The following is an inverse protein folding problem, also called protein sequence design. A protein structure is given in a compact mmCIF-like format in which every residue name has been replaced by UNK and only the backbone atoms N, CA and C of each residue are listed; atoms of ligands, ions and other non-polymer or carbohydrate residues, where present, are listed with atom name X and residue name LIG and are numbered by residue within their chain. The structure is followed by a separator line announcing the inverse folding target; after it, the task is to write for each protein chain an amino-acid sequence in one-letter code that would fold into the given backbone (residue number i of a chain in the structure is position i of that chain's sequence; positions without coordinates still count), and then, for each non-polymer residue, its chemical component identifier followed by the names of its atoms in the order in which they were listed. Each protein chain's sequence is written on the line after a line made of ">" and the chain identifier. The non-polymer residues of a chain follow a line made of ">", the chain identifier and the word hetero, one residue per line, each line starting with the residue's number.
data_IF_306559470010
#
_entry.id   IF_306559470010
#
_cell.length_a   1.000
_cell.length_b   1.000
_cell.length_c   1.000
_cell.angle_alpha   90.00
_cell.angle_beta   90.00
_cell.angle_gamma   90.00
#
_symmetry.space_group_name_H-M   'P 1'
#
loop_
_entity.id
_entity.type
_entity.pdbx_description
1 polymer ?
#
# COMPACT_ATOMS: atom_id res chain seq x y z
N UNK A 1 -1.79 -30.57 -3.72
CA UNK A 1 -2.91 -30.65 -4.81
C UNK A 1 -2.73 -29.23 -5.45
N UNK A 2 -2.01 -28.32 -4.79
CA UNK A 2 -2.13 -26.65 -5.06
C UNK A 2 -0.45 -26.27 -5.55
N UNK A 3 0.16 -27.29 -6.31
CA UNK A 3 1.51 -26.59 -6.83
C UNK A 3 1.41 -25.72 -7.80
N UNK A 4 0.52 -26.03 -8.73
CA UNK A 4 0.37 -25.05 -10.00
C UNK A 4 -0.46 -23.88 -9.56
N UNK A 5 -1.28 -23.47 -8.61
CA UNK A 5 -2.00 -22.77 -8.63
C UNK A 5 -0.63 -21.51 -7.52
N UNK A 6 -0.07 -22.00 -6.42
CA UNK A 6 0.88 -21.56 -6.38
C UNK A 6 1.55 -20.75 -6.90
N UNK A 7 2.64 -21.47 -7.73
CA UNK A 7 2.83 -21.40 -9.16
C UNK A 7 2.81 -20.09 -9.63
N UNK A 8 1.34 -20.22 -10.00
CA UNK A 8 0.75 -18.82 -10.87
C UNK A 8 0.59 -17.46 -9.97
N UNK A 9 0.16 -17.84 -8.70
CA UNK A 9 0.57 -16.64 -7.71
C UNK A 9 1.35 -16.12 -7.12
N UNK A 10 2.46 -16.86 -7.31
CA UNK A 10 4.10 -16.04 -7.53
C UNK A 10 4.45 -15.25 -8.66
N UNK A 11 3.62 -15.94 -9.43
CA UNK A 11 4.62 -15.51 -11.42
C UNK A 11 3.33 -14.24 -11.48
N UNK A 12 2.19 -14.40 -10.82
CA UNK A 12 0.99 -12.36 -10.90
C UNK A 12 1.96 -11.48 -10.05
N UNK A 13 2.42 -11.78 -8.70
CA UNK A 13 2.97 -11.01 -7.87
C UNK A 13 4.46 -10.64 -8.46
N UNK A 14 4.98 -11.09 -8.62
CA UNK A 14 6.38 -10.88 -9.62
C UNK A 14 5.84 -10.28 -10.77
N UNK A 15 5.20 -10.10 -11.78
CA UNK A 15 4.68 -9.36 -12.74
C UNK A 15 4.34 -8.36 -12.57
N UNK A 16 3.01 -8.06 -11.22
CA UNK A 16 2.64 -6.82 -10.35
C UNK A 16 4.04 -5.55 -9.95
N UNK A 17 4.96 -7.18 -8.95
CA UNK A 17 6.08 -5.63 -9.20
C UNK A 17 6.87 -4.87 -10.07
N UNK A 18 7.22 -6.12 -11.47
CA UNK A 18 7.86 -5.28 -12.20
C UNK A 18 7.15 -4.45 -12.92
N UNK A 19 5.73 -4.42 -13.00
CA UNK A 19 4.76 -3.25 -13.85
C UNK A 19 4.68 -2.22 -12.66
N UNK A 20 5.16 -2.22 -10.99
CA UNK A 20 5.25 -1.09 -10.65
C UNK A 20 6.46 -0.56 -10.60
N UNK A 21 7.90 -1.72 -10.63
CA UNK A 21 8.90 -0.60 -10.79
C UNK A 21 9.18 0.23 -12.05
N UNK A 22 8.02 0.51 -13.70
CA UNK A 22 7.57 0.99 -14.77
C UNK A 22 7.34 2.40 -14.16
N UNK A 23 6.88 2.38 -13.36
CA UNK A 23 6.63 3.70 -12.62
C UNK A 23 7.88 4.72 -11.94
N UNK A 24 7.98 5.53 -12.21
CA UNK A 24 9.54 6.15 -12.10
C UNK A 24 8.91 6.63 -10.12
N UNK A 25 8.21 7.08 -9.95
CA UNK A 25 7.86 7.36 -8.51
C UNK A 25 7.91 6.22 -7.69
N UNK A 26 6.92 5.12 -8.07
CA UNK A 26 6.92 4.26 -7.43
C UNK A 26 8.55 2.85 -7.12
N UNK A 27 9.11 3.53 -8.11
CA UNK A 27 10.56 2.90 -8.46
C UNK A 27 11.39 3.31 -7.36
N UNK A 28 11.29 4.71 -7.26
CA UNK A 28 12.33 5.53 -6.38
C UNK A 28 11.81 5.23 -4.79
N UNK A 29 10.68 5.25 -4.89
CA UNK A 29 9.81 4.88 -3.44
C UNK A 29 10.84 3.56 -2.56
N UNK A 30 10.64 2.78 -3.85
CA UNK A 30 11.19 1.57 -3.53
C UNK A 30 12.67 1.20 -3.39
N UNK A 31 13.31 2.14 -4.29
CA UNK A 31 14.68 2.23 -4.09
C UNK A 31 15.32 2.65 -2.71
N UNK A 32 14.48 3.82 -2.26
CA UNK A 32 14.89 4.35 -0.84
C UNK A 32 14.86 3.19 -0.05
N UNK A 33 13.80 2.13 0.05
CA UNK A 33 13.28 1.18 0.64
C UNK A 33 14.83 0.17 0.89
N UNK A 34 15.65 0.36 0.10
CA UNK A 34 16.98 -0.45 0.42
C UNK A 34 18.14 0.09 0.73
N UNK A 35 17.97 1.64 0.33
CA UNK A 35 18.89 2.63 1.51
C UNK A 35 18.79 2.34 3.02
N UNK A 36 20.38 2.61 3.57
CA UNK A 36 20.19 2.68 5.10
C UNK A 36 20.35 3.74 5.61
N UNK A 37 20.17 4.08 6.83
CA UNK A 37 20.55 5.00 7.77
C UNK A 37 20.17 6.08 7.22
N UNK A 38 21.23 7.33 7.27
CA UNK A 38 20.24 8.78 7.19
C UNK A 38 19.36 9.33 5.59
N UNK A 39 20.28 8.18 4.53
CA UNK A 39 19.78 8.88 3.01
C UNK A 39 17.67 8.20 3.25
N UNK A 40 17.60 7.64 4.03
CA UNK A 40 15.91 7.10 3.78
C UNK A 40 15.57 8.65 4.57
N UNK A 41 15.93 9.64 5.56
CA UNK A 41 15.37 10.68 5.31
C UNK A 41 14.97 11.75 4.74
N UNK A 42 15.69 11.62 3.55
CA UNK A 42 15.31 12.61 2.87
C UNK A 42 13.82 12.50 1.71
N UNK A 43 13.20 11.77 2.02
CA UNK A 43 11.92 11.59 1.63
C UNK A 43 10.84 13.10 1.92
N UNK A 44 10.67 13.40 0.89
CA UNK A 44 9.49 14.73 1.10
C UNK A 44 8.09 13.97 0.84
N UNK A 45 7.37 14.79 1.95
CA UNK A 45 6.06 14.94 1.60
C UNK A 45 5.52 14.48 -0.34
N UNK A 46 4.53 13.32 -0.29
CA UNK A 46 4.17 13.39 -1.75
C UNK A 46 3.27 14.44 -1.87
N UNK A 47 3.35 15.20 -3.37
CA UNK A 47 2.44 16.15 -3.91
C UNK A 47 1.40 15.71 -4.04
N UNK A 48 0.19 16.32 -4.57
CA UNK A 48 -1.14 16.24 -5.15
C UNK A 48 -1.06 15.40 -6.43
N UNK A 49 -0.16 15.41 -7.42
CA UNK A 49 0.28 14.81 -8.39
C UNK A 49 0.85 13.37 -8.53
N UNK A 50 1.81 13.44 -7.37
CA UNK A 50 2.53 12.22 -7.39
C UNK A 50 1.53 11.29 -6.42
N UNK A 51 0.43 11.45 -5.71
CA UNK A 51 -0.31 10.71 -5.09
C UNK A 51 -1.56 10.51 -6.15
N UNK A 52 -2.20 10.90 -7.54
CA UNK A 52 -2.97 10.89 -8.49
C UNK A 52 -2.03 9.95 -9.40
N UNK A 53 -0.99 9.95 -9.78
CA UNK A 53 0.01 9.01 -10.37
C UNK A 53 0.09 7.09 -9.73
N UNK A 54 0.38 7.64 -8.24
CA UNK A 54 0.53 6.53 -7.17
C UNK A 54 -0.87 5.36 -7.09
N UNK A 55 -1.62 6.78 -6.99
CA UNK A 55 -3.34 5.51 -7.27
C UNK A 55 -3.80 5.02 -8.54
N UNK A 56 -3.52 5.57 -9.48
CA UNK A 56 -3.92 5.40 -10.95
C UNK A 56 -3.21 3.97 -11.10
N UNK A 57 -1.86 3.63 -10.76
CA UNK A 57 -0.71 2.87 -10.83
C UNK A 57 -1.27 1.45 -10.15
N UNK A 58 -1.76 1.47 -8.84
CA UNK A 58 -2.04 0.26 -7.78
C UNK A 58 -3.15 0.27 -8.45
N UNK A 59 -4.06 1.43 -8.88
CA UNK A 59 -5.70 0.79 -9.30
C UNK A 59 -5.64 -0.32 -10.76
N UNK A 60 -4.30 0.00 -11.44
CA UNK A 60 -4.54 -0.93 -12.70
C UNK A 60 -3.70 -1.43 -12.28
N UNK A 61 -2.83 -1.76 -11.46
CA UNK A 61 -2.13 -3.00 -11.18
C UNK A 61 -2.78 -4.25 -10.22
N UNK A 62 -3.63 -3.58 -9.61
CA UNK A 62 -4.37 -4.51 -8.78
C UNK A 62 -5.81 -4.60 -9.22
N UNK A 63 -6.57 -5.00 -10.34
CA UNK A 63 -7.41 -4.79 -10.89
C UNK A 63 -9.05 -4.02 -10.02
N UNK A 64 -8.07 -2.61 -10.57
CA UNK A 64 -9.18 -1.49 -9.65
C UNK A 64 -9.58 -1.61 -7.97
N UNK A 65 -7.89 -1.97 -7.44
CA UNK A 65 -8.08 -1.91 -6.26
C UNK A 65 -8.73 -0.68 -5.28
N UNK A 66 -8.42 0.45 -5.20
CA UNK A 66 -9.21 1.46 -5.27
C UNK A 66 -10.57 1.77 -5.40
N UNK A 67 -11.04 1.92 -6.07
CA UNK A 67 -12.57 1.32 -6.65
C UNK A 67 -13.30 0.47 -5.94
N UNK A 68 -12.81 -0.67 -5.67
CA UNK A 68 -13.28 -1.97 -5.15
C UNK A 68 -12.96 -1.33 -3.48
N UNK A 69 -12.34 -0.59 -2.97
CA UNK A 69 -12.66 -0.42 -1.29
C UNK A 69 -13.91 0.50 -1.43
N UNK A 70 -13.35 1.76 -2.25
CA UNK A 70 -14.50 2.67 -2.33
C UNK A 70 -15.77 2.22 -2.40
N UNK A 71 -16.43 0.96 -2.97
CA UNK A 71 -17.09 0.07 -3.18
C UNK A 71 -17.78 -0.29 -2.13
N UNK A 72 -16.64 -1.29 -1.54
CA UNK A 72 -16.86 -2.38 -0.06
C UNK A 72 -16.67 -1.53 0.57
N UNK A 73 -16.27 -0.23 0.98
CA UNK A 73 -15.93 0.05 2.46
C UNK A 73 -15.79 2.01 2.54
N UNK A 74 -17.42 2.38 2.00
CA UNK A 74 -17.84 3.89 1.82
C UNK A 74 -17.28 4.95 2.41
N UNK A 75 -17.14 4.15 3.90
CA UNK A 75 -16.93 4.91 4.90
C UNK A 75 -15.17 5.37 4.96
N UNK A 76 -14.20 4.60 4.33
CA UNK A 76 -13.19 4.85 3.99
C UNK A 76 -12.76 6.82 3.68
N UNK A 77 -12.29 7.16 4.21
CA UNK A 77 -11.85 8.73 3.61
C UNK A 77 -10.41 8.62 2.56
N UNK A 78 -10.30 9.64 1.94
CA UNK A 78 -9.51 9.94 0.87
C UNK A 78 -8.11 9.23 1.50
N UNK A 79 -8.29 10.00 2.53
CA UNK A 79 -6.78 9.57 3.71
C UNK A 79 -6.27 7.77 3.71
N UNK A 80 -7.69 7.80 4.59
CA UNK A 80 -7.55 5.91 4.74
C UNK A 80 -7.15 5.49 3.66
N UNK A 81 -7.26 5.41 2.30
CA UNK A 81 -7.17 5.10 0.97
C UNK A 81 -5.72 5.10 0.62
N UNK A 82 -5.25 6.36 0.83
CA UNK A 82 -3.71 6.30 0.80
C UNK A 82 -2.67 5.77 1.50
N UNK A 83 -3.17 5.17 3.00
CA UNK A 83 -3.31 4.39 3.63
C UNK A 83 -2.48 2.89 2.89
N UNK A 84 -4.18 2.41 2.65
CA UNK A 84 -4.44 1.53 1.88
C UNK A 84 -3.31 1.22 0.40
N UNK A 85 -3.42 2.10 0.06
CA UNK A 85 -2.46 1.79 -0.92
C UNK A 85 -0.46 1.73 -0.84
N UNK A 86 -0.03 2.49 0.28
CA UNK A 86 1.28 2.79 0.81
C UNK A 86 1.50 1.16 1.11
N UNK A 87 0.17 0.53 2.22
CA UNK A 87 0.80 -0.75 2.62
C UNK A 87 0.19 -1.78 1.37
N UNK A 88 -0.38 -1.80 0.65
CA UNK A 88 -0.31 -2.54 -0.64
C UNK A 88 0.75 -2.71 -1.54
N UNK A 89 1.26 -1.90 -1.25
CA UNK A 89 2.91 -1.46 -1.85
C UNK A 89 3.71 -2.05 -0.76
N UNK A 90 3.22 -2.80 0.15
CA UNK A 90 4.49 -3.40 1.49
C UNK A 90 5.65 -2.21 1.83
N UNK A 91 5.07 -0.88 1.66
CA UNK A 91 5.90 0.18 2.48
C UNK A 91 6.23 0.04 4.25
N UNK A 92 7.33 0.04 4.32
CA UNK A 92 7.47 0.12 5.73
C UNK A 92 7.12 1.12 6.97
N UNK A 93 6.16 1.35 8.10
CA UNK A 93 5.65 2.03 8.52
C UNK A 93 6.50 3.47 8.62
N UNK A 94 7.56 3.23 8.79
CA UNK A 94 8.42 4.36 9.20
C UNK A 94 8.57 4.95 8.35
N UNK A 95 8.73 4.95 6.73
CA UNK A 95 8.60 5.32 5.51
C UNK A 95 6.77 5.73 5.04
N UNK A 96 6.36 5.17 5.53
CA UNK A 96 5.05 5.38 5.27
C UNK A 96 4.48 6.85 6.20
N UNK A 97 5.56 6.81 7.48
CA UNK A 97 4.81 8.28 8.46
C UNK A 97 5.39 9.69 7.50
N UNK A 98 6.99 9.34 6.95
CA UNK A 98 7.62 10.35 6.37
C UNK A 98 6.68 10.50 5.12
N UNK A 99 6.41 10.00 4.28
CA UNK A 99 5.87 10.08 2.86
C UNK A 99 4.50 11.00 3.42
N UNK A 100 3.22 10.70 4.57
CA UNK A 100 2.18 10.71 5.01
C UNK A 100 2.68 12.00 5.94
N UNK A 101 3.83 12.85 6.06
CA UNK A 101 4.06 13.80 7.09
C UNK A 101 3.57 13.76 8.27
N UNK A 102 3.61 12.38 9.09
CA UNK A 102 3.08 12.16 10.13
C UNK A 102 3.72 11.06 11.34
N UNK A 103 3.92 11.26 12.45
CA UNK A 103 4.39 10.34 13.38
C UNK A 103 4.03 9.00 13.39
N UNK A 104 5.25 8.39 13.38
CA UNK A 104 4.76 6.73 13.43
C UNK A 104 3.90 6.25 14.21
N UNK A 105 3.46 6.93 15.49
CA UNK A 105 2.31 6.44 16.22
C UNK A 105 1.15 6.52 15.37
N UNK A 106 1.16 7.86 14.77
CA UNK A 106 -0.37 7.93 13.88
C UNK A 106 -0.30 6.79 12.94
N UNK A 107 0.18 6.49 12.20
CA UNK A 107 0.46 5.50 11.40
C UNK A 107 -0.75 3.66 12.04
N UNK A 108 0.14 3.66 13.24
CA UNK A 108 -0.04 2.60 13.83
C UNK A 108 -1.50 2.45 14.14
N UNK A 109 -1.83 4.40 15.26
CA UNK A 109 -3.43 3.97 15.26
C UNK A 109 -4.30 4.04 14.04
N UNK A 110 -3.88 4.78 12.74
CA UNK A 110 -4.89 4.52 11.54
C UNK A 110 -4.88 2.98 11.39
N UNK A 111 -3.83 2.00 11.33
CA UNK A 111 -4.27 0.93 11.38
C UNK A 111 -4.70 0.19 11.58
N UNK A 112 -5.01 0.27 13.03
CA UNK A 112 -5.48 -0.12 14.32
C UNK A 112 -7.51 0.35 13.69
N UNK A 113 -7.20 1.30 13.70
CA UNK A 113 -8.71 2.11 13.35
C UNK A 113 -9.14 1.60 12.09
N UNK A 114 -8.91 1.85 10.88
CA UNK A 114 -9.30 0.97 9.73
C UNK A 114 -9.43 -0.41 9.90
N UNK A 115 -8.94 -0.91 10.56
CA UNK A 115 -8.81 -2.75 10.75
C UNK A 115 -10.06 -3.28 11.84
N UNK A 116 -9.99 -2.24 13.01
CA UNK A 116 -11.29 -2.87 13.47
C UNK A 116 -12.70 -2.05 13.26
N UNK A 117 -12.70 -0.62 12.89
CA UNK A 117 -13.98 0.09 12.76
C UNK A 117 -14.43 0.27 11.16
N UNK A 118 -13.75 0.38 10.20
CA UNK A 118 -13.88 0.57 9.23
C UNK A 118 -13.90 -0.74 8.07
N UNK A 119 -13.06 -1.56 8.48
CA UNK A 119 -13.10 -3.26 7.70
C UNK A 119 -14.12 -4.14 8.57
N UNK A 120 -13.69 -4.32 9.22
CA UNK A 120 -14.57 -5.41 10.51
C UNK A 120 -13.93 -6.52 10.15
N UNK A 121 -12.97 -6.62 9.73
CA UNK A 121 -12.22 -7.90 9.75
C UNK A 121 -12.57 -8.81 10.39
N UNK A 122 -13.46 -10.07 10.70
CA UNK A 122 -14.16 -10.77 11.42
C UNK A 122 -13.21 -12.15 11.76
N UNK A 123 -12.11 -12.18 10.90
CA UNK A 123 -11.10 -13.32 11.19
C UNK A 123 -9.75 -13.24 11.15
N UNK A 124 -9.17 -13.79 12.14
CA UNK A 124 -7.79 -13.41 12.62
C UNK A 124 -6.59 -13.44 11.94
N UNK A 125 -6.79 -12.18 10.57
CA UNK A 125 -5.72 -11.55 10.02
C UNK A 125 -5.14 -10.61 9.99
N UNK A 126 -4.21 -10.10 9.94
CA UNK A 126 -3.69 -8.83 10.24
C UNK A 126 -4.47 -8.35 8.98
N UNK A 127 -4.28 -7.11 8.86
CA UNK A 127 -4.44 -5.26 8.64
C UNK A 127 -3.64 -5.69 6.66
N UNK A 128 -2.05 -6.04 7.18
CA UNK A 128 -1.24 -6.28 5.61
C UNK A 128 -2.15 -7.09 5.00
N UNK A 129 -2.40 -8.36 5.81
CA UNK A 129 -2.14 -9.41 4.99
C UNK A 129 -4.50 -9.57 4.61
N UNK A 130 -5.30 -9.17 5.14
CA UNK A 130 -6.19 -8.34 4.33
C UNK A 130 -6.00 -7.89 2.90
N UNK A 131 -4.96 -6.54 2.90
CA UNK A 131 -4.76 -5.73 2.03
C UNK A 131 -4.19 -6.64 0.87
N UNK A 132 -3.68 -8.02 1.08
CA UNK A 132 -2.29 -8.38 0.30
C UNK A 132 -3.50 -8.89 -0.38
N UNK A 133 -4.44 -9.94 0.34
CA UNK A 133 -5.75 -10.74 -0.38
C UNK A 133 -6.94 -10.10 -0.94
N UNK A 134 -7.01 -8.95 -0.60
CA UNK A 134 -7.91 -7.93 -1.28
C UNK A 134 -7.79 -7.35 -2.57
#
# INVERSE_FOLDING_TARGET
>A
MNSELDKLQLEIRRLQELFLRTNPLINSIFMLQEKKGKERFQKKELGKEEWLNLEDTINSCYLGFIERLNTYYPNLTDLDIKYCCLLKLHIPTVDIATLMHVKMSTVFMVKYRMYKLKIGVKQNLSFDKFLDEF
#
